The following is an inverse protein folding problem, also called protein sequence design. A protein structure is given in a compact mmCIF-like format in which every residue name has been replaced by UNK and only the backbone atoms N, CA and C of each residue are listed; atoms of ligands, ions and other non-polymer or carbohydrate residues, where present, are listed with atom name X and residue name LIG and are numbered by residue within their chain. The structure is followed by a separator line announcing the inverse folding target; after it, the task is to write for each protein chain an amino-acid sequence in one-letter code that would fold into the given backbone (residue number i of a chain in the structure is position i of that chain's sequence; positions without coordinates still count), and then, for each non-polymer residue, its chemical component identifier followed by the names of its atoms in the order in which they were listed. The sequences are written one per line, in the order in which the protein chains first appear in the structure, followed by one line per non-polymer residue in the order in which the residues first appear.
data_IF_685303807654
#
_entry.id   IF_685303807654
#
_cell.length_a   1.000
_cell.length_b   1.000
_cell.length_c   1.000
_cell.angle_alpha   90.00
_cell.angle_beta   90.00
_cell.angle_gamma   90.00
#
_symmetry.space_group_name_H-M   'P 1'
#
loop_
_entity.id
_entity.type
_entity.pdbx_description
1 polymer ?
#
# COMPACT_ATOMS: atom_id res chain seq x y z
N UNK A 1 -0.22 7.14 -12.52
CA UNK A 1 -0.42 5.69 -12.59
C UNK A 1 -1.24 5.16 -14.55
N UNK A 2 -2.30 5.64 -14.36
CA UNK A 2 -2.77 5.11 -15.02
C UNK A 2 -2.01 5.28 -16.47
N UNK A 3 -1.34 6.77 -16.93
CA UNK A 3 -0.98 6.90 -17.81
C UNK A 3 0.72 5.86 -17.92
N UNK A 4 1.23 5.54 -17.09
CA UNK A 4 2.02 4.82 -16.82
C UNK A 4 2.19 3.36 -16.55
N UNK A 5 0.75 2.67 -17.15
CA UNK A 5 0.44 1.43 -17.12
C UNK A 5 0.65 0.99 -15.35
N UNK A 6 0.84 1.54 -14.52
CA UNK A 6 0.38 1.31 -13.18
C UNK A 6 -0.92 0.46 -12.75
N UNK A 7 -0.97 -0.64 -12.15
CA UNK A 7 -1.97 -1.24 -11.66
C UNK A 7 -2.51 -0.15 -10.26
N UNK A 8 -3.60 0.03 -9.74
CA UNK A 8 -3.84 0.27 -8.69
C UNK A 8 -4.48 -1.19 -8.29
N UNK A 9 -3.95 -1.44 -7.22
CA UNK A 9 -4.53 -2.61 -6.14
C UNK A 9 -4.82 -1.78 -4.74
N UNK A 10 -6.27 -2.37 -4.12
CA UNK A 10 -6.71 -1.37 -3.19
C UNK A 10 -7.54 -2.40 -2.37
N UNK A 11 -8.07 -1.99 -0.83
CA UNK A 11 -9.09 -2.60 -0.21
C UNK A 11 -10.30 -2.71 -0.68
N UNK A 12 -11.10 -2.28 -2.20
CA UNK A 12 -12.27 -2.61 -2.20
C UNK A 12 -13.17 -0.86 -2.00
N UNK A 13 -13.14 -0.89 -1.06
CA UNK A 13 -14.24 0.37 -0.52
C UNK A 13 -14.22 1.48 -2.09
N UNK A 14 -15.82 1.79 -1.96
CA UNK A 14 -15.92 3.33 -2.76
C UNK A 14 -15.91 4.56 -2.08
N UNK A 15 -15.63 4.44 -0.57
CA UNK A 15 -15.74 5.35 0.07
C UNK A 15 -14.66 6.60 0.31
N UNK A 16 -14.81 7.94 0.61
CA UNK A 16 -13.86 8.62 0.89
C UNK A 16 -12.78 9.07 -0.17
N UNK A 17 -11.76 9.22 0.12
CA UNK A 17 -10.36 9.23 -0.86
C UNK A 17 -10.14 7.81 -1.68
N UNK A 18 -10.28 6.96 -1.39
CA UNK A 18 -10.08 5.44 -2.09
C UNK A 18 -11.52 5.26 -3.22
N UNK A 19 -12.40 5.43 -2.79
CA UNK A 19 -13.28 6.19 -4.26
C UNK A 19 -12.73 6.83 -5.19
N UNK A 20 -12.13 8.05 -5.13
CA UNK A 20 -11.73 8.94 -5.65
C UNK A 20 -10.70 8.63 -6.32
N UNK A 21 -9.33 8.05 -5.59
CA UNK A 21 -8.65 6.97 -6.37
C UNK A 21 -9.11 6.13 -7.42
N UNK A 22 -10.09 4.90 -7.02
CA UNK A 22 -10.61 3.97 -7.73
C UNK A 22 -10.88 4.76 -9.84
N UNK A 23 -11.97 5.73 -8.88
CA UNK A 23 -12.67 6.39 -10.03
C UNK A 23 -11.41 6.82 -10.74
N UNK A 24 -10.83 7.80 -10.16
CA UNK A 24 -9.68 8.76 -11.20
C UNK A 24 -9.28 7.57 -12.02
N UNK A 25 -8.54 6.52 -11.82
CA UNK A 25 -7.78 5.51 -12.51
C UNK A 25 -8.29 5.08 -13.69
N UNK A 26 -9.21 4.97 -13.23
CA UNK A 26 -10.83 3.73 -13.92
C UNK A 26 -10.52 5.06 -15.58
N UNK A 27 -11.00 6.58 -14.70
CA UNK A 27 -11.70 7.31 -15.91
C UNK A 27 -10.66 7.62 -16.74
N UNK A 28 -9.19 7.22 -16.32
CA UNK A 28 -8.23 7.74 -17.28
C UNK A 28 -7.58 6.23 -17.60
N UNK A 29 -8.33 5.32 -18.21
CA UNK A 29 -8.16 3.82 -18.57
C UNK A 29 -7.37 2.67 -17.92
N UNK A 30 -6.95 3.60 -16.93
CA UNK A 30 -6.34 1.92 -16.17
C UNK A 30 -6.65 1.27 -15.13
N UNK A 31 -5.68 0.55 -14.75
CA UNK A 31 -6.20 -0.88 -14.34
C UNK A 31 -6.28 -0.89 -12.85
N UNK A 32 -7.66 -0.93 -12.08
CA UNK A 32 -7.73 -1.31 -10.80
C UNK A 32 -8.25 -2.74 -10.33
N UNK A 33 -7.85 -3.06 -9.41
CA UNK A 33 -8.25 -4.48 -8.25
C UNK A 33 -8.56 -3.75 -7.21
N UNK A 34 -9.99 -4.50 -6.92
CA UNK A 34 -10.51 -4.25 -5.78
C UNK A 34 -10.45 -5.76 -4.70
N UNK A 35 -9.94 -5.40 -3.74
CA UNK A 35 -9.92 -6.73 -2.74
C UNK A 35 -11.18 -6.67 -1.93
N UNK A 36 -12.14 -7.26 -1.43
CA UNK A 36 -13.49 -7.15 -0.30
C UNK A 36 -13.53 -8.56 0.56
N UNK A 37 -13.76 -8.21 1.75
CA UNK A 37 -15.00 -9.42 2.38
C UNK A 37 -16.11 -9.43 1.93
N UNK A 38 -17.02 -10.04 1.54
CA UNK A 38 -18.28 -10.35 1.08
C UNK A 38 -18.90 -10.69 2.40
N UNK A 39 -19.76 -10.05 2.52
CA UNK A 39 -21.14 -10.29 4.03
C UNK A 39 -20.60 -9.97 4.71
N UNK A 40 -19.72 -9.51 5.18
CA UNK A 40 -19.39 -8.33 6.52
C UNK A 40 -19.99 -7.27 6.76
N UNK A 41 -20.16 -6.41 5.19
CA UNK A 41 -20.72 -4.85 5.84
C UNK A 41 -21.08 -4.25 4.28
N UNK A 42 -22.72 -5.04 4.85
CA UNK A 42 -23.60 -4.52 3.45
C UNK A 42 -23.84 -3.69 2.90
N UNK A 43 -23.50 -2.46 3.63
CA UNK A 43 -23.81 -1.12 3.62
C UNK A 43 -22.83 -0.50 2.48
N UNK A 44 -21.17 -1.32 2.50
CA UNK A 44 -20.29 -0.89 1.90
C UNK A 44 -19.60 -1.99 0.85
N UNK A 45 -20.64 -2.62 0.52
CA UNK A 45 -20.05 -3.16 -0.93
C UNK A 45 -19.97 -2.70 -2.19
N UNK A 46 -18.91 -2.77 -2.87
CA UNK A 46 -17.77 -2.00 -3.56
C UNK A 46 -19.10 -2.18 -4.66
N UNK A 47 -19.29 -1.25 -5.59
CA UNK A 47 -20.24 -1.19 -6.93
C UNK A 47 -19.05 -1.66 -7.88
N UNK A 48 -19.29 -2.64 -8.63
CA UNK A 48 -18.52 -3.62 -9.63
C UNK A 48 -17.67 -2.96 -10.90
N UNK A 49 -17.38 -1.46 -10.81
CA UNK A 49 -16.93 -0.80 -11.68
C UNK A 49 -15.11 -0.63 -11.75
N UNK A 50 -14.84 -1.43 -10.80
CA UNK A 50 -13.49 -1.98 -10.94
C UNK A 50 -13.11 -3.09 -12.14
N UNK A 51 -11.69 -2.80 -12.77
CA UNK A 51 -11.27 -3.56 -13.48
C UNK A 51 -11.41 -4.95 -13.13
N UNK A 52 -11.20 -5.35 -11.74
CA UNK A 52 -11.03 -6.58 -11.39
C UNK A 52 -11.54 -6.59 -9.85
N UNK A 53 -12.50 -7.39 -9.51
CA UNK A 53 -13.24 -7.82 -8.18
C UNK A 53 -12.69 -9.13 -7.52
N UNK A 54 -12.23 -9.22 -6.25
CA UNK A 54 -11.61 -10.11 -5.67
C UNK A 54 -12.19 -10.24 -4.06
N UNK A 55 -13.43 -11.20 -4.29
CA UNK A 55 -13.87 -11.29 -2.93
C UNK A 55 -13.17 -12.29 -2.06
N UNK A 56 -13.24 -11.64 -0.79
CA UNK A 56 -12.52 -12.42 0.29
C UNK A 56 -13.96 -13.04 1.77
N UNK A 57 -13.47 -14.11 2.30
CA UNK A 57 -14.54 -14.40 3.70
C UNK A 57 -13.98 -13.87 4.56
N UNK A 58 -13.13 -12.51 4.82
CA UNK A 58 -12.81 -12.70 6.26
C UNK A 58 -12.04 -11.20 5.74
N UNK A 59 -11.47 -10.20 6.69
CA UNK A 59 -11.15 -9.52 6.88
C UNK A 59 -9.08 -9.70 6.49
N UNK A 60 -8.70 -10.54 7.33
CA UNK A 60 -7.26 -11.13 7.25
C UNK A 60 -7.31 -11.40 6.09
N UNK A 61 -7.98 -12.75 5.17
CA UNK A 61 -7.57 -12.72 4.09
C UNK A 61 -7.66 -11.66 3.02
N UNK A 62 -8.46 -10.78 3.63
CA UNK A 62 -8.51 -9.33 2.34
C UNK A 62 -6.81 -8.78 2.52
N UNK A 63 -6.43 -8.70 3.68
CA UNK A 63 -5.17 -8.01 3.82
C UNK A 63 -3.85 -8.81 3.17
N UNK A 64 -4.14 -10.12 3.54
CA UNK A 64 -3.29 -11.03 2.80
C UNK A 64 -3.12 -11.12 1.38
N UNK A 65 -4.31 -11.14 0.60
CA UNK A 65 -4.22 -10.86 -0.66
C UNK A 65 -3.97 -9.28 -1.30
N UNK A 66 -3.93 -8.36 -0.35
CA UNK A 66 -3.72 -6.80 -0.41
C UNK A 66 -2.54 -7.19 -0.80
N UNK A 67 -1.39 -7.34 0.25
CA UNK A 67 -0.20 -7.36 0.37
C UNK A 67 0.65 -8.41 -0.66
N UNK A 68 0.01 -9.32 -0.98
CA UNK A 68 0.62 -10.30 -2.01
C UNK A 68 0.60 -9.75 -3.00
N UNK A 69 -0.46 -9.19 -3.70
CA UNK A 69 -0.57 -8.79 -5.21
C UNK A 69 -0.05 -7.25 -5.81
N UNK A 70 0.35 -6.47 -4.93
CA UNK A 70 1.09 -4.85 -4.88
C UNK A 70 2.94 -5.73 -4.96
N UNK A 71 3.09 -4.88 -5.72
CA UNK A 71 4.44 -4.88 -5.74
C UNK A 71 5.14 -3.32 -4.52
N UNK A 72 4.71 -2.76 -4.74
CA UNK A 72 5.34 -1.55 -3.88
C UNK A 72 3.85 -1.05 -3.22
N UNK A 73 4.18 -0.64 -1.75
CA UNK A 73 2.93 -0.21 -1.20
C UNK A 73 2.67 1.72 -0.86
N UNK A 74 1.68 2.28 -1.36
CA UNK A 74 1.34 3.71 -1.48
C UNK A 74 0.74 3.90 -0.43
N UNK A 75 0.71 4.67 1.01
CA UNK A 75 0.10 5.18 1.86
C UNK A 75 -0.51 6.45 1.96
N UNK A 76 -1.81 7.00 1.82
CA UNK A 76 -2.29 7.95 1.77
C UNK A 76 -2.40 8.45 3.34
N UNK A 77 -2.83 10.00 3.91
CA UNK A 77 -3.45 9.91 4.70
C UNK A 77 -4.96 9.19 5.49
N UNK A 78 -4.83 9.05 6.30
CA UNK A 78 -5.96 8.35 6.53
C UNK A 78 -6.18 7.64 8.33
N UNK A 79 -6.80 7.09 8.46
CA UNK A 79 -7.38 7.20 9.88
C UNK A 79 -6.94 5.66 10.55
N UNK A 80 -7.41 5.30 11.88
CA UNK A 80 -7.02 3.83 12.34
C UNK A 80 -6.84 2.27 11.26
N UNK A 81 -7.69 2.81 10.17
CA UNK A 81 -7.94 1.39 9.55
C UNK A 81 -6.31 1.24 8.68
N UNK A 82 -6.15 2.71 8.33
CA UNK A 82 -4.92 2.64 7.41
C UNK A 82 -3.41 2.49 8.43
N UNK A 83 -3.55 2.83 9.55
CA UNK A 83 -2.25 2.45 10.43
C UNK A 83 -2.16 1.09 10.99
N UNK A 84 -3.81 0.11 11.18
CA UNK A 84 -3.60 -1.07 11.15
C UNK A 84 -3.07 -1.96 9.94
N UNK A 85 -3.50 -1.87 9.21
CA UNK A 85 -3.03 -2.33 7.52
C UNK A 85 -1.64 -1.78 7.41
N UNK A 86 -1.01 -1.01 8.02
CA UNK A 86 0.74 -0.50 8.09
C UNK A 86 1.50 -1.14 8.86
N UNK A 87 0.33 -1.21 10.15
CA UNK A 87 1.62 -1.60 11.78
C UNK A 87 1.59 -3.11 10.92
N UNK A 88 0.48 -4.31 10.18
CA UNK A 88 0.42 -5.70 10.09
C UNK A 88 1.48 -5.52 9.03
N UNK A 89 1.72 -4.76 7.76
CA UNK A 89 2.51 -4.85 6.85
C UNK A 89 4.05 -5.00 7.40
N UNK A 90 4.14 -3.97 7.82
CA UNK A 90 5.61 -3.84 8.72
C UNK A 90 5.94 -4.85 9.91
N UNK A 91 5.14 -5.47 10.44
CA UNK A 91 4.91 -6.63 11.59
C UNK A 91 5.49 -7.93 10.69
N UNK A 92 4.64 -7.97 9.45
CA UNK A 92 4.68 -9.50 8.44
C UNK A 92 6.43 -9.03 7.34
N UNK A 93 6.78 -7.70 7.19
CA UNK A 93 7.68 -7.57 6.63
C UNK A 93 8.87 -8.38 7.70
N UNK A 94 8.67 -7.98 8.42
CA UNK A 94 10.04 -8.27 10.04
C UNK A 94 10.01 -9.63 10.26
N UNK A 95 9.00 -10.06 10.30
CA UNK A 95 9.32 -11.96 10.08
C UNK A 95 9.43 -12.44 9.56
N UNK A 96 9.34 -11.81 8.32
CA UNK A 96 10.03 -12.23 6.25
C UNK A 96 8.57 -13.42 6.08
N UNK A 97 6.94 -12.88 6.44
CA UNK A 97 6.17 -13.32 6.30
C UNK A 97 5.46 -12.85 4.80
N UNK A 98 5.87 -11.56 4.29
CA UNK A 98 5.98 -11.24 3.54
C UNK A 98 7.41 -10.86 2.55
N UNK A 99 7.69 -10.48 1.31
CA UNK A 99 8.68 -10.42 0.74
C UNK A 99 8.96 -8.82 1.01
N UNK A 100 9.94 -8.76 0.92
CA UNK A 100 10.36 -6.81 0.84
C UNK A 100 9.88 -6.33 0.05
N UNK A 101 9.07 -4.99 0.30
CA UNK A 101 8.19 -4.48 -0.56
C UNK A 101 8.92 -2.80 -0.44
N UNK A 102 8.98 -1.82 -1.64
CA UNK A 102 8.85 -0.32 -0.77
C UNK A 102 7.61 -0.01 -0.54
N UNK A 103 7.70 1.06 0.57
CA UNK A 103 6.66 1.65 1.24
C UNK A 103 6.85 3.29 1.25
N UNK A 104 5.81 4.20 0.56
CA UNK A 104 5.68 5.23 0.19
C UNK A 104 4.90 6.03 1.27
N UNK A 105 4.79 7.04 2.03
CA UNK A 105 4.03 7.30 2.78
C UNK A 105 3.68 9.09 2.39
N UNK A 106 2.74 9.43 2.08
CA UNK A 106 2.44 10.37 1.33
C UNK A 106 2.36 12.10 2.67
N UNK A 107 3.38 12.23 3.09
CA UNK A 107 3.01 13.29 4.31
C UNK A 107 3.09 14.46 3.64
N UNK A 108 1.51 14.50 3.41
CA UNK A 108 1.20 15.72 2.75
C UNK A 108 0.83 16.90 4.24
N UNK A 109 1.12 18.20 4.47
CA UNK A 109 1.13 18.82 5.53
C UNK A 109 1.34 18.19 6.84
N UNK A 110 2.17 17.48 6.79
CA UNK A 110 3.06 17.00 7.50
C UNK A 110 1.96 16.06 8.53
N UNK A 111 1.27 15.55 7.96
CA UNK A 111 0.29 14.39 8.62
C UNK A 111 0.87 13.26 9.60
N UNK A 112 2.28 12.67 8.64
CA UNK A 112 2.42 11.60 9.39
C UNK A 112 3.97 11.88 9.74
N UNK A 113 4.82 13.21 10.23
CA UNK A 113 5.83 13.20 10.29
C UNK A 113 5.94 12.95 12.13
N UNK A 114 4.86 12.60 12.60
CA UNK A 114 4.66 11.75 13.89
C UNK A 114 5.38 10.43 13.47
N UNK A 115 4.23 9.87 12.96
CA UNK A 115 4.48 8.35 12.45
C UNK A 115 6.45 8.28 12.34
N UNK A 116 6.86 9.09 11.32
CA UNK A 116 8.38 9.09 10.45
C UNK A 116 9.22 9.22 12.13
N UNK A 117 9.09 9.98 12.64
CA UNK A 117 9.96 10.48 14.00
C UNK A 117 9.31 9.58 15.36
N UNK A 118 8.21 8.28 15.29
CA UNK A 118 7.88 6.96 15.58
C UNK A 118 8.57 6.17 15.48
N UNK A 119 8.74 5.76 14.41
CA UNK A 119 9.67 4.58 13.38
C UNK A 119 11.31 4.77 13.76
N UNK A 120 11.67 6.08 13.68
CA UNK A 120 13.52 6.58 13.80
C UNK A 120 13.15 6.36 15.51
N UNK A 121 12.34 6.52 16.20
CA UNK A 121 12.63 6.22 17.82
C UNK A 121 12.77 4.76 18.16
N UNK A 122 11.63 3.83 17.23
CA UNK A 122 12.11 2.32 17.15
C UNK A 122 13.35 1.96 16.95
N UNK A 123 13.56 2.49 15.52
CA UNK A 123 15.09 1.79 15.45
C UNK A 123 16.51 2.36 16.13
N UNK A 124 16.53 3.95 16.75
CA UNK A 124 17.18 4.35 17.75
C UNK A 124 17.24 3.57 19.16
N UNK A 125 16.07 2.84 19.49
CA UNK A 125 15.85 2.05 20.82
C UNK A 125 16.18 0.86 20.39
N UNK A 126 16.93 0.13 19.33
CA UNK A 126 16.76 -0.91 18.97
C UNK A 126 15.61 -2.08 19.33
N UNK A 127 14.35 -1.43 18.97
CA UNK A 127 12.81 -2.14 18.95
C UNK A 127 12.55 -2.83 17.21
N UNK A 128 13.60 -1.83 16.42
CA UNK A 128 13.25 -2.12 15.13
C UNK A 128 14.68 -2.24 14.15
N UNK A 129 14.96 -3.24 13.40
CA UNK A 129 16.34 -2.95 12.79
C UNK A 129 16.26 -1.85 11.55
N UNK A 130 17.42 -0.93 12.22
CA UNK A 130 17.28 0.76 11.04
C UNK A 130 17.86 0.66 9.50
N UNK A 131 17.52 -0.86 9.42
CA UNK A 131 17.37 -0.97 7.76
C UNK A 131 15.84 -0.70 7.02
N UNK A 132 14.78 -0.88 7.57
CA UNK A 132 13.64 -1.05 7.96
C UNK A 132 13.30 0.57 7.20
N UNK A 133 14.02 1.43 7.76
CA UNK A 133 13.66 3.05 7.70
C UNK A 133 14.09 3.12 6.53
N UNK A 134 15.10 2.39 5.21
CA UNK A 134 15.44 3.09 4.09
C UNK A 134 14.52 2.31 3.15
N UNK A 135 13.20 1.84 3.70
CA UNK A 135 12.34 1.03 2.71
C UNK A 135 10.88 1.91 3.07
N UNK A 136 11.26 2.38 3.63
CA UNK A 136 9.77 3.50 4.31
C UNK A 136 9.85 5.16 3.50
N UNK A 137 9.41 5.42 2.46
CA UNK A 137 9.69 6.78 1.95
C UNK A 137 8.66 7.73 2.15
N UNK A 138 9.34 8.69 3.18
CA UNK A 138 8.31 9.88 3.18
C UNK A 138 8.48 11.20 2.14
N UNK A 139 7.42 11.66 1.79
CA UNK A 139 6.95 12.70 0.77
C UNK A 139 6.18 13.16 0.51
N UNK A 140 6.17 14.70 0.91
CA UNK A 140 4.55 15.60 0.36
C UNK A 140 4.50 15.56 -1.23
N UNK A 141 5.29 14.95 -1.73
CA UNK A 141 4.77 15.18 -3.19
C UNK A 141 4.53 13.54 -3.92
N UNK A 142 3.16 13.26 -4.52
CA UNK A 142 2.99 12.33 -4.75
C UNK A 142 3.46 11.63 -5.87
N UNK A 143 3.84 12.33 -6.86
CA UNK A 143 4.30 11.92 -8.22
C UNK A 143 5.77 11.49 -8.14
N UNK A 144 6.63 12.29 -7.02
CA UNK A 144 7.87 11.50 -6.45
C UNK A 144 7.85 10.53 -5.63
N UNK A 145 7.16 10.13 -4.83
CA UNK A 145 6.76 8.90 -4.25
C UNK A 145 6.03 7.63 -5.60
N UNK A 146 5.81 8.20 -6.71
CA UNK A 146 5.15 6.75 -7.34
C UNK A 146 6.58 6.60 -8.32
N UNK A 147 7.15 7.82 -8.77
CA UNK A 147 8.30 7.54 -9.20
C UNK A 147 9.66 6.31 -8.76
N UNK A 148 9.77 6.72 -7.30
CA UNK A 148 10.98 6.28 -6.40
C UNK A 148 10.49 4.64 -6.38
N UNK A 149 9.13 4.75 -5.84
CA UNK A 149 8.60 2.96 -5.75
C UNK A 149 8.75 2.44 -6.94
N UNK A 150 8.33 3.06 -7.84
CA UNK A 150 8.61 2.29 -9.41
C UNK A 150 10.15 1.64 -9.76
N UNK A 151 11.28 3.09 -9.65
CA UNK A 151 12.40 2.16 -9.32
C UNK A 151 13.01 1.75 -8.39
N UNK A 152 12.54 1.05 -7.13
CA UNK A 152 13.08 0.17 -5.87
C UNK A 152 12.29 -0.66 -6.61
N UNK A 153 11.41 -1.06 -7.24
CA UNK A 153 10.35 -2.20 -7.50
C UNK A 153 11.29 -2.87 -8.56
N UNK A 154 11.80 -2.06 -9.88
CA UNK A 154 12.51 -2.73 -10.74
C UNK A 154 13.79 -3.19 -10.09
N UNK A 155 14.69 -2.35 -9.01
CA UNK A 155 15.71 -3.00 -8.53
C UNK A 155 15.52 -4.37 -8.27
N UNK A 156 14.80 -4.49 -7.23
CA UNK A 156 14.19 -5.76 -6.63
C UNK A 156 14.06 -6.77 -7.62
N UNK A 157 13.61 -6.52 -8.49
CA UNK A 157 13.18 -7.60 -9.84
C UNK A 157 14.35 -7.88 -10.19
N UNK A 158 15.25 -7.13 -10.49
CA UNK A 158 16.47 -7.28 -11.43
C UNK A 158 17.04 -8.06 -10.41
N UNK A 159 17.37 -7.74 -9.12
CA UNK A 159 18.28 -8.75 -8.06
C UNK A 159 17.92 -10.21 -7.48
N UNK A 160 16.36 -9.91 -8.01
CA UNK A 160 16.09 -11.76 -7.64
C UNK A 160 16.12 -12.30 -8.92
N UNK A 161 16.35 -12.13 -10.24
CA UNK A 161 16.60 -12.62 -11.35
C UNK A 161 17.97 -13.37 -11.56
N UNK A 162 19.05 -12.20 -10.68
CA UNK A 162 20.38 -12.35 -10.52
C UNK A 162 20.53 -13.49 -9.30
N UNK A 163 19.45 -13.61 -8.28
CA UNK A 163 20.02 -14.88 -7.43
C UNK A 163 19.41 -16.45 -7.70
N UNK A 164 18.76 -16.64 -8.73
CA UNK A 164 18.42 -17.91 -9.13
C UNK A 164 19.17 -18.01 -10.49
#
# INVERSE_FOLDING_TARGET
MAQENIELVYGGSDSGIMGVFSQTVLENNGKVTGIYPTGLFELETPKEEVTTFIPTDSIDERKVLLFEKGDAVLIFPGGLGTLEEFSQLLSWIAIGLTPDKPIGILDIGGYYSGLQTLLETFAKEGFMDAKWLNRIFFSNNPLKLVDLLREETTGLSTLLKEAK
#
